data_IF_245703336648
#
_entry.id   IF_245703336648
#
_cell.length_a   1.000
_cell.length_b   1.000
_cell.length_c   1.000
_cell.angle_alpha   90.00
_cell.angle_beta   90.00
_cell.angle_gamma   90.00
#
_symmetry.space_group_name_H-M   'P 1'
#
loop_
_entity.id
_entity.type
_entity.pdbx_description
1 polymer ?
#
# COMPACT_ATOMS: atom_id res chain seq x y z
N UNK A 1 31.61 -19.59 -5.65
CA UNK A 1 30.53 -19.17 -6.55
C UNK A 1 31.07 -18.39 -8.02
N UNK A 2 30.41 -18.80 -9.09
CA UNK A 2 30.82 -18.22 -10.28
C UNK A 2 30.42 -17.00 -10.17
N UNK A 3 30.86 -15.36 -10.64
CA UNK A 3 30.71 -14.44 -10.51
C UNK A 3 31.42 -13.77 -12.19
N UNK A 4 30.61 -13.50 -12.59
CA UNK A 4 31.06 -12.71 -14.35
C UNK A 4 30.32 -11.01 -14.57
N UNK A 5 31.81 -10.87 -14.78
CA UNK A 5 31.38 -9.02 -14.56
C UNK A 5 32.06 -8.69 -15.98
N UNK A 6 30.87 -7.56 -16.49
CA UNK A 6 31.15 -7.04 -17.52
C UNK A 6 31.79 -5.47 -16.70
N UNK A 7 33.20 -5.48 -17.20
CA UNK A 7 34.31 -4.37 -16.58
C UNK A 7 34.54 -3.70 -17.49
N UNK A 8 34.58 -2.30 -16.72
CA UNK A 8 35.51 -1.30 -17.65
C UNK A 8 36.85 -0.63 -16.61
N UNK A 9 38.02 -0.80 -17.36
CA UNK A 9 39.16 -0.28 -16.48
C UNK A 9 39.41 1.09 -15.38
N UNK A 10 38.85 2.09 -17.03
CA UNK A 10 38.58 3.09 -16.68
C UNK A 10 37.30 3.96 -16.20
N UNK A 11 36.96 3.18 -14.98
CA UNK A 11 35.30 3.28 -14.58
C UNK A 11 35.24 3.25 -13.36
N UNK A 12 35.00 3.91 -12.47
CA UNK A 12 35.18 4.01 -11.00
C UNK A 12 34.86 3.22 -10.25
N UNK A 13 32.97 3.53 -10.68
CA UNK A 13 31.91 2.52 -10.04
C UNK A 13 32.34 0.64 -10.29
N UNK A 14 33.12 0.57 -11.96
CA UNK A 14 33.46 -0.56 -12.24
C UNK A 14 34.13 -1.26 -11.96
N UNK A 15 35.43 -0.39 -10.83
CA UNK A 15 36.73 -0.58 -10.35
C UNK A 15 35.99 -1.27 -8.93
N UNK A 16 34.93 -0.12 -8.44
CA UNK A 16 34.76 0.13 -6.87
C UNK A 16 33.85 -1.47 -6.52
N UNK A 17 32.99 -1.74 -7.82
CA UNK A 17 32.49 -3.26 -7.78
C UNK A 17 33.03 -4.22 -8.56
N UNK A 18 34.44 -4.36 -9.10
CA UNK A 18 35.60 -5.57 -8.93
C UNK A 18 35.87 -5.63 -7.82
N UNK A 19 36.62 -4.82 -6.73
CA UNK A 19 36.96 -4.30 -5.64
C UNK A 19 36.09 -5.20 -4.48
N UNK A 20 34.75 -4.92 -4.16
CA UNK A 20 33.70 -5.11 -4.20
C UNK A 20 33.59 -6.86 -4.01
N UNK A 21 33.84 -7.41 -5.46
CA UNK A 21 33.67 -8.91 -5.30
C UNK A 21 34.85 -9.55 -4.72
N UNK A 22 36.08 -8.73 -4.92
CA UNK A 22 36.97 -9.53 -4.35
C UNK A 22 37.76 -9.26 -2.88
N UNK A 23 37.04 -8.29 -2.61
CA UNK A 23 36.91 -8.52 -0.43
C UNK A 23 36.39 -9.72 -0.60
N UNK A 24 35.17 -10.20 -1.19
CA UNK A 24 34.85 -11.30 -0.39
C UNK A 24 35.62 -12.47 -0.77
N UNK A 25 36.68 -12.18 -1.24
CA UNK A 25 37.48 -13.51 -1.60
C UNK A 25 36.88 -14.26 -2.70
N UNK A 26 36.19 -13.38 -3.59
CA UNK A 26 36.07 -14.00 -4.94
C UNK A 26 36.65 -13.61 -6.42
N UNK A 27 37.32 -14.35 -7.23
CA UNK A 27 37.65 -13.91 -7.84
C UNK A 27 37.16 -14.60 -9.43
N UNK A 28 36.53 -12.59 -9.74
CA UNK A 28 35.35 -13.29 -11.00
C UNK A 28 35.90 -13.40 -12.44
N UNK A 29 34.92 -14.14 -13.49
CA UNK A 29 35.33 -13.93 -14.89
C UNK A 29 34.98 -12.30 -15.68
N UNK A 30 36.10 -11.89 -15.52
CA UNK A 30 36.39 -10.20 -15.88
C UNK A 30 35.85 -10.38 -17.67
N UNK A 31 35.18 -9.83 -18.21
CA UNK A 31 35.01 -9.36 -19.47
C UNK A 31 34.98 -7.77 -19.82
N UNK A 32 36.28 -7.52 -20.45
CA UNK A 32 36.60 -5.91 -20.82
C UNK A 32 35.74 -5.97 -22.20
N UNK A 33 34.10 -5.23 -21.67
CA UNK A 33 32.88 -5.65 -22.97
C UNK A 33 33.26 -4.55 -23.55
N UNK A 34 34.20 -3.53 -23.54
CA UNK A 34 34.44 -2.75 -25.07
C UNK A 34 35.37 -3.48 -26.19
N UNK A 35 36.07 -4.89 -25.86
CA UNK A 35 36.48 -5.31 -26.41
C UNK A 35 36.56 -6.41 -27.16
N UNK A 36 35.46 -6.94 -25.96
CA UNK A 36 34.92 -8.23 -26.10
C UNK A 36 33.49 -7.66 -25.87
N UNK A 37 32.85 -7.38 -26.33
CA UNK A 37 31.58 -7.12 -26.26
C UNK A 37 30.75 -8.41 -26.11
N UNK A 38 29.18 -8.44 -25.51
CA UNK A 38 28.27 -9.73 -25.26
C UNK A 38 27.81 -9.83 -26.62
N UNK A 39 27.05 -11.08 -26.91
CA UNK A 39 26.27 -10.83 -27.99
C UNK A 39 24.79 -10.49 -27.81
N UNK A 40 24.44 -10.78 -29.04
CA UNK A 40 22.75 -9.46 -29.00
C UNK A 40 22.22 -10.28 -27.88
N UNK A 41 21.76 -11.73 -28.06
CA UNK A 41 21.27 -12.26 -27.45
C UNK A 41 21.54 -12.39 -25.91
N UNK A 42 22.67 -12.36 -25.29
CA UNK A 42 23.06 -12.32 -23.81
C UNK A 42 22.73 -11.03 -23.34
N UNK A 43 23.12 -9.99 -24.42
CA UNK A 43 22.97 -8.24 -23.86
C UNK A 43 21.43 -8.03 -23.51
N UNK A 44 20.72 -8.98 -24.71
CA UNK A 44 19.52 -8.53 -24.48
C UNK A 44 18.70 -9.67 -23.16
N UNK A 45 19.69 -10.91 -22.80
CA UNK A 45 19.13 -11.46 -21.71
C UNK A 45 19.18 -10.81 -20.41
N UNK A 46 21.10 -10.22 -20.33
CA UNK A 46 21.21 -9.71 -19.12
C UNK A 46 20.70 -8.22 -19.03
N UNK A 47 19.85 -7.33 -19.37
CA UNK A 47 19.22 -6.34 -19.42
C UNK A 47 17.94 -7.52 -18.83
N UNK A 48 17.13 -8.00 -19.03
CA UNK A 48 16.26 -8.29 -18.77
C UNK A 48 15.77 -9.30 -17.41
N UNK A 49 17.09 -9.83 -16.96
CA UNK A 49 17.59 -10.49 -15.84
C UNK A 49 17.76 -9.22 -14.86
N UNK A 50 18.19 -8.29 -15.40
CA UNK A 50 18.68 -7.16 -14.36
C UNK A 50 17.24 -6.66 -14.12
N UNK A 51 16.08 -6.48 -14.78
CA UNK A 51 14.93 -6.04 -14.60
C UNK A 51 14.69 -4.50 -14.85
N UNK A 52 15.56 -5.02 -15.86
CA UNK A 52 15.56 -3.23 -16.61
C UNK A 52 15.28 -3.38 -18.20
N UNK A 53 14.59 -2.13 -18.46
CA UNK A 53 14.03 -1.98 -20.10
C UNK A 53 15.51 -1.62 -20.67
N UNK A 54 15.99 -1.75 -22.15
CA UNK A 54 17.01 -1.74 -23.22
C UNK A 54 17.39 -0.28 -22.96
N UNK A 55 16.65 0.60 -22.75
CA UNK A 55 16.30 1.96 -22.58
C UNK A 55 17.16 2.46 -21.37
N UNK A 56 16.99 1.96 -19.98
CA UNK A 56 17.67 1.69 -18.57
C UNK A 56 19.03 1.16 -18.53
N UNK A 57 19.59 0.23 -19.88
CA UNK A 57 20.70 0.08 -20.14
C UNK A 57 21.31 0.99 -20.63
N UNK A 58 21.26 1.91 -21.82
CA UNK A 58 21.94 3.16 -22.39
C UNK A 58 22.78 3.54 -21.62
N UNK A 59 24.02 4.07 -21.67
CA UNK A 59 24.71 4.71 -20.93
C UNK A 59 24.68 6.30 -22.00
N UNK A 60 24.55 7.09 -21.71
CA UNK A 60 24.09 8.55 -22.32
C UNK A 60 25.63 9.09 -22.30
N UNK A 61 26.08 9.76 -21.41
CA UNK A 61 27.33 10.59 -21.02
C UNK A 61 28.68 9.52 -21.15
N UNK A 62 29.44 10.72 -22.43
CA UNK A 62 30.57 10.09 -22.92
C UNK A 62 30.21 9.45 -24.05
N UNK A 63 29.35 9.24 -24.87
CA UNK A 63 29.20 8.20 -25.82
C UNK A 63 28.17 8.94 -26.72
N UNK A 64 28.34 8.06 -27.90
CA UNK A 64 27.80 8.89 -29.52
C UNK A 64 25.83 8.69 -29.38
N UNK A 65 25.39 8.39 -28.05
CA UNK A 65 24.06 8.45 -27.45
C UNK A 65 23.23 9.32 -28.39
N UNK A 66 23.57 10.98 -27.77
CA UNK A 66 23.30 12.18 -28.75
C UNK A 66 23.42 12.18 -30.32
N UNK A 67 24.37 12.07 -30.68
CA UNK A 67 24.54 12.20 -32.44
C UNK A 67 23.94 10.72 -33.01
N UNK A 68 23.61 9.76 -32.11
CA UNK A 68 22.87 8.31 -33.14
C UNK A 68 21.72 8.81 -33.09
N UNK A 69 20.95 10.02 -31.83
CA UNK A 69 19.32 10.12 -32.08
C UNK A 69 18.39 9.00 -31.45
N UNK A 70 19.58 8.65 -30.10
CA UNK A 70 18.73 7.38 -29.32
C UNK A 70 17.72 7.94 -28.28
N UNK A 71 17.30 9.39 -27.96
CA UNK A 71 16.44 9.92 -27.24
C UNK A 71 15.31 9.86 -28.04
N UNK A 72 15.53 9.34 -29.15
CA UNK A 72 13.94 8.99 -29.81
C UNK A 72 13.08 8.20 -29.32
N UNK A 73 11.62 8.82 -28.52
CA UNK A 73 10.52 7.24 -27.59
C UNK A 73 10.56 6.36 -28.44
N UNK A 74 10.23 7.09 -30.49
CA UNK A 74 9.74 6.12 -31.40
C UNK A 74 10.72 4.47 -31.53
N UNK A 75 12.06 4.94 -31.15
CA UNK A 75 12.74 3.75 -31.54
C UNK A 75 12.56 2.48 -30.28
N UNK A 76 12.39 1.37 -30.83
CA UNK A 76 12.13 0.04 -30.14
C UNK A 76 13.07 -0.47 -29.62
N UNK A 77 13.18 -1.53 -28.89
CA UNK A 77 14.71 -2.29 -28.19
C UNK A 77 15.45 -2.96 -29.19
N UNK A 78 14.80 -3.28 -29.78
CA UNK A 78 15.37 -3.98 -31.24
C UNK A 78 16.50 -2.63 -31.48
N UNK A 79 16.21 -1.82 -32.22
CA UNK A 79 17.18 -0.33 -32.96
C UNK A 79 18.30 -0.10 -31.41
N UNK A 80 17.86 -0.07 -30.56
CA UNK A 80 18.96 0.01 -29.33
C UNK A 80 19.89 -1.05 -29.30
N UNK A 81 19.31 -2.20 -29.18
CA UNK A 81 19.94 -3.34 -29.01
C UNK A 81 21.30 -3.14 -30.49
N UNK A 82 20.79 -3.40 -31.44
CA UNK A 82 21.63 -3.07 -32.68
C UNK A 82 22.78 -1.89 -32.66
N UNK A 83 22.12 -0.79 -31.96
CA UNK A 83 23.27 0.71 -31.39
C UNK A 83 24.03 -0.16 -30.71
N UNK A 84 24.04 -0.55 -29.33
CA UNK A 84 24.59 -0.76 -28.34
C UNK A 84 25.41 -1.86 -28.69
N UNK A 85 25.33 -3.09 -29.79
CA UNK A 85 26.11 -4.30 -30.38
C UNK A 85 27.18 -3.00 -31.29
N UNK A 86 26.80 -2.30 -31.86
CA UNK A 86 27.27 -1.66 -32.79
C UNK A 86 28.40 -0.51 -32.09
N UNK A 87 27.93 0.12 -31.05
CA UNK A 87 29.05 1.17 -30.44
C UNK A 87 28.90 0.38 -28.94
N UNK A 88 29.64 -0.53 -28.37
CA UNK A 88 29.74 -1.04 -27.05
C UNK A 88 30.34 -0.20 -26.15
N UNK A 89 30.57 0.56 -26.17
CA UNK A 89 30.22 2.13 -25.33
C UNK A 89 29.36 2.70 -24.77
N UNK A 90 27.82 2.45 -25.39
CA UNK A 90 26.21 2.55 -25.19
C UNK A 90 26.07 1.62 -23.93
N UNK A 91 26.92 0.20 -23.74
CA UNK A 91 26.39 -0.27 -23.09
C UNK A 91 26.80 0.45 -21.27
N UNK A 92 25.60 0.50 -20.76
CA UNK A 92 25.46 1.04 -19.03
C UNK A 92 27.07 -0.24 -18.72
N UNK A 93 27.56 0.27 -17.60
CA UNK A 93 28.44 -0.85 -16.80
C UNK A 93 28.43 -0.16 -15.29
N UNK A 94 28.90 -1.37 -14.67
CA UNK A 94 29.09 -3.23 -14.54
C UNK A 94 28.01 -3.26 -14.20
N UNK A 95 28.22 -4.77 -15.18
CA UNK A 95 27.17 -5.52 -15.29
C UNK A 95 27.74 -6.80 -14.68
N UNK A 96 27.15 -7.25 -13.69
CA UNK A 96 27.12 -8.36 -12.45
C UNK A 96 26.53 -9.33 -13.33
N UNK A 97 26.80 -11.03 -13.06
CA UNK A 97 25.74 -12.06 -13.49
C UNK A 97 26.45 -13.18 -11.95
N UNK A 98 25.00 -13.49 -11.51
CA UNK A 98 25.86 -14.76 -10.14
C UNK A 98 24.66 -15.60 -10.14
N UNK A 99 24.46 -16.99 -10.03
CA UNK A 99 23.44 -17.73 -9.43
C UNK A 99 22.46 -17.20 -8.70
N UNK A 100 22.82 -15.95 -8.04
CA UNK A 100 21.77 -15.38 -7.47
C UNK A 100 20.62 -14.58 -8.19
N UNK A 101 21.38 -13.81 -9.34
CA UNK A 101 20.83 -12.87 -10.63
C UNK A 101 21.41 -12.02 -11.11
N UNK A 102 21.10 -11.14 -11.86
CA UNK A 102 22.05 -10.30 -12.76
C UNK A 102 21.60 -8.90 -12.54
N UNK A 103 22.84 -7.84 -12.55
CA UNK A 103 22.50 -6.53 -11.97
C UNK A 103 23.16 -5.33 -12.47
N UNK A 104 23.01 -4.54 -13.05
CA UNK A 104 23.69 -3.13 -13.09
C UNK A 104 23.85 -2.53 -11.69
N UNK A 105 25.38 -2.20 -11.63
CA UNK A 105 25.78 -1.89 -10.27
C UNK A 105 26.34 -0.47 -10.34
N UNK A 106 25.02 0.24 -10.20
CA UNK A 106 24.99 1.48 -9.72
C UNK A 106 24.46 1.88 -9.27
N UNK A 107 24.36 2.31 -8.23
CA UNK A 107 25.63 2.34 -7.61
C UNK A 107 26.27 1.22 -6.94
N UNK A 108 27.61 1.08 -7.01
CA UNK A 108 28.73 -0.15 -6.65
C UNK A 108 27.88 -1.53 -5.89
N UNK A 109 27.91 -0.61 -4.53
CA UNK A 109 27.47 -1.45 -3.53
C UNK A 109 26.31 -2.17 -3.69
N UNK A 110 25.55 -2.18 -4.72
CA UNK A 110 23.89 -3.17 -5.45
C UNK A 110 24.95 -4.54 -5.73
N UNK A 111 26.03 -4.33 -5.67
CA UNK A 111 26.89 -5.83 -6.14
C UNK A 111 26.95 -7.03 -4.72
N UNK A 112 26.75 -6.51 -3.91
CA UNK A 112 26.21 -6.96 -2.43
C UNK A 112 25.30 -8.15 -2.52
N UNK A 113 23.92 -7.54 -2.89
CA UNK A 113 22.53 -7.96 -3.60
C UNK A 113 23.27 -9.62 -3.92
N UNK A 114 23.89 -9.57 -4.60
CA UNK A 114 24.11 -10.78 -5.93
C UNK A 114 25.51 -11.77 -5.41
N UNK A 115 25.68 -11.28 -4.22
CA UNK A 115 26.95 -12.11 -3.18
C UNK A 115 26.48 -12.27 -2.28
N UNK A 116 27.47 -13.53 -1.51
CA UNK A 116 27.54 -13.87 0.15
C UNK A 116 27.68 -12.77 0.78
N UNK A 117 27.33 -13.38 2.15
CA UNK A 117 27.59 -12.42 3.27
C UNK A 117 28.78 -12.00 3.46
N UNK A 118 29.41 -10.85 3.71
CA UNK A 118 30.61 -9.98 4.13
C UNK A 118 31.33 -10.87 4.94
N UNK A 119 32.41 -11.31 5.68
CA UNK A 119 33.53 -11.57 6.38
C UNK A 119 33.87 -9.62 7.16
N UNK A 120 34.22 -9.90 8.60
CA UNK A 120 33.71 -9.48 9.21
C UNK A 120 35.23 -7.97 8.77
N UNK A 121 35.29 -7.55 7.71
CA UNK A 121 36.25 -6.81 7.45
C UNK A 121 35.46 -5.73 6.46
N UNK A 122 36.38 -4.08 7.15
CA UNK A 122 35.90 -3.39 6.35
C UNK A 122 36.45 -3.43 4.96
N UNK A 123 34.66 -2.45 3.91
CA UNK A 123 35.36 -1.98 2.88
C UNK A 123 35.08 -0.64 2.56
N UNK A 124 35.94 0.27 1.66
CA UNK A 124 36.23 1.64 1.83
C UNK A 124 36.62 1.74 0.14
N UNK A 125 35.32 2.42 -0.27
CA UNK A 125 35.72 2.84 -2.01
C UNK A 125 36.89 3.73 -2.49
N UNK A 126 37.32 3.76 -3.69
CA UNK A 126 38.57 4.65 -3.86
C UNK A 126 37.90 5.74 -3.49
N UNK A 127 36.58 6.82 -3.27
CA UNK A 127 36.37 8.08 -2.75
C UNK A 127 36.50 8.34 -1.50
N UNK A 128 37.27 6.77 -0.82
CA UNK A 128 37.02 7.53 0.67
C UNK A 128 35.50 6.94 1.02
N UNK A 129 34.10 6.58 0.27
CA UNK A 129 33.28 6.18 1.25
C UNK A 129 33.17 4.52 2.08
N UNK A 130 32.73 4.63 3.28
CA UNK A 130 32.76 3.72 3.86
C UNK A 130 31.38 2.49 3.32
N UNK A 131 31.73 1.33 2.79
CA UNK A 131 30.09 0.30 2.49
C UNK A 131 30.35 -0.28 3.34
N UNK A 132 30.73 -1.14 3.73
CA UNK A 132 30.84 -2.45 4.49
C UNK A 132 31.80 -1.91 5.81
N UNK A 133 31.03 -1.78 7.20
CA UNK A 133 31.62 -1.79 8.75
C UNK A 133 32.78 -2.61 8.92
N UNK A 134 33.83 -2.92 10.07
CA UNK A 134 34.45 -3.78 10.38
C UNK A 134 33.78 -4.85 11.13
N UNK A 135 32.45 -5.27 11.37
CA UNK A 135 31.51 -6.10 11.52
C UNK A 135 31.03 -6.75 10.02
N UNK A 136 31.26 -6.80 9.36
CA UNK A 136 30.99 -6.87 7.72
C UNK A 136 29.52 -6.31 7.31
N UNK A 137 28.77 -5.23 8.30
CA UNK A 137 27.56 -5.03 7.94
C UNK A 137 27.64 -3.50 7.13
N UNK A 138 26.64 -3.88 5.79
CA UNK A 138 26.10 -2.27 5.23
C UNK A 138 26.25 -1.41 6.20
N UNK A 139 26.95 -0.05 5.84
CA UNK A 139 26.88 1.23 6.68
C UNK A 139 25.72 1.82 6.04
N UNK A 140 24.82 2.15 6.94
CA UNK A 140 23.32 2.94 6.06
C UNK A 140 24.07 4.68 6.15
N UNK A 141 23.83 4.99 4.61
CA UNK A 141 23.75 6.37 4.42
C UNK A 141 22.93 7.64 5.42
N UNK A 142 22.12 7.19 6.36
CA UNK A 142 21.63 7.87 7.29
C UNK A 142 22.65 8.16 8.82
N UNK A 143 23.54 8.58 8.76
CA UNK A 143 24.24 8.80 10.60
C UNK A 143 24.01 9.27 11.17
N UNK A 144 23.21 10.42 10.42
CA UNK A 144 22.34 11.33 12.05
C UNK A 144 21.55 10.96 12.58
N UNK A 145 21.10 9.68 12.88
CA UNK A 145 20.17 9.01 14.10
C UNK A 145 19.03 9.50 13.33
N UNK A 146 18.19 9.84 14.63
CA UNK A 146 16.09 10.34 14.83
C UNK A 146 16.24 11.11 16.03
N UNK A 147 17.14 12.83 16.10
CA UNK A 147 16.80 13.19 16.58
C UNK A 147 15.85 14.05 17.48
N UNK A 148 14.73 14.24 16.88
CA UNK A 148 13.53 14.71 16.71
C UNK A 148 12.18 13.59 17.49
N UNK A 149 12.96 12.00 18.00
CA UNK A 149 12.24 11.16 18.50
C UNK A 149 12.45 11.27 20.04
N UNK A 150 11.25 10.85 20.55
CA UNK A 150 11.50 10.70 22.39
C UNK A 150 11.94 8.97 22.35
N UNK A 151 12.93 8.65 22.70
CA UNK A 151 13.68 7.71 22.66
C UNK A 151 12.15 6.26 23.35
N UNK A 152 12.07 6.56 24.86
CA UNK A 152 10.89 5.61 25.64
C UNK A 152 9.91 5.71 25.20
N UNK A 153 9.30 6.69 23.90
CA UNK A 153 8.05 6.64 23.53
C UNK A 153 8.03 5.72 22.04
N UNK A 154 9.55 5.76 21.51
CA UNK A 154 9.40 5.02 20.51
C UNK A 154 9.56 3.16 20.44
N UNK A 155 8.50 2.97 20.27
CA UNK A 155 8.03 1.54 20.31
C UNK A 155 8.38 0.84 19.25
N UNK A 156 9.29 0.02 18.72
CA UNK A 156 9.56 -0.49 17.36
C UNK A 156 8.42 -1.48 17.03
N UNK A 157 7.69 -1.99 16.08
CA UNK A 157 6.54 -2.58 15.65
C UNK A 157 7.15 -3.77 16.08
N UNK A 158 6.22 -5.16 16.85
CA UNK A 158 6.63 -6.22 17.52
C UNK A 158 5.42 -7.31 16.52
N UNK A 159 6.27 -7.81 15.83
CA UNK A 159 5.63 -8.91 14.79
C UNK A 159 4.49 -10.23 15.70
N UNK A 160 5.45 -10.47 17.30
CA UNK A 160 4.77 -11.50 18.39
C UNK A 160 3.20 -10.66 18.27
N UNK A 161 3.58 -9.30 18.85
CA UNK A 161 1.93 -8.93 18.94
C UNK A 161 0.42 -9.60 17.40
N UNK A 162 0.72 -9.75 16.61
CA UNK A 162 0.25 -10.38 15.23
C UNK A 162 0.18 -11.81 15.25
N UNK A 163 1.03 -12.60 16.28
CA UNK A 163 0.96 -14.37 16.06
C UNK A 163 0.57 -14.72 17.50
N UNK A 164 0.37 -13.45 18.37
CA UNK A 164 0.08 -13.77 19.98
C UNK A 164 -1.79 -13.52 20.13
N UNK A 165 -2.32 -12.72 19.55
CA UNK A 165 -3.51 -12.10 19.51
C UNK A 165 -4.53 -13.47 19.98
N UNK A 166 -4.91 -13.47 21.25
CA UNK A 166 -6.11 -13.98 21.24
C UNK A 166 -7.20 -13.72 20.29
N UNK A 167 -7.86 -14.96 19.40
CA UNK A 167 -8.75 -14.89 18.43
C UNK A 167 -10.19 -14.66 19.09
N UNK A 168 -10.57 -13.32 18.82
CA UNK A 168 -12.18 -12.84 19.36
C UNK A 168 -13.01 -14.24 18.51
N UNK A 169 -14.03 -14.66 19.38
CA UNK A 169 -14.06 -16.01 19.99
C UNK A 169 -15.83 -15.88 18.97
N UNK A 170 -16.28 -14.58 19.00
CA UNK A 170 -17.96 -14.30 18.13
C UNK A 170 -17.49 -14.13 16.95
N UNK A 171 -18.75 -14.30 16.31
CA UNK A 171 -18.71 -13.67 15.09
C UNK A 171 -18.26 -12.30 14.19
N UNK A 172 -17.49 -12.22 13.70
CA UNK A 172 -17.32 -10.62 13.15
C UNK A 172 -18.73 -9.77 13.24
N UNK A 173 -18.14 -8.54 13.35
CA UNK A 173 -19.38 -7.51 13.52
C UNK A 173 -19.20 -6.86 12.44
N UNK A 174 -20.84 -6.68 11.61
CA UNK A 174 -20.65 -5.44 10.35
C UNK A 174 -22.08 -5.00 10.61
N UNK A 175 -21.60 -3.22 10.36
CA UNK A 175 -22.53 -2.44 10.41
C UNK A 175 -22.94 -1.90 8.95
N UNK A 176 -24.37 -1.90 8.41
CA UNK A 176 -24.21 -1.91 7.07
C UNK A 176 -25.14 -0.46 6.87
N UNK A 177 -24.77 0.68 5.83
CA UNK A 177 -25.51 1.70 6.06
C UNK A 177 -25.98 2.24 3.91
N UNK A 178 -26.77 2.90 4.23
CA UNK A 178 -27.60 3.00 3.11
C UNK A 178 -27.95 4.44 2.72
N UNK A 179 -27.89 4.96 1.39
CA UNK A 179 -27.69 6.40 1.13
C UNK A 179 -29.62 6.74 0.66
N UNK A 180 -30.36 5.75 0.61
CA UNK A 180 -31.79 6.09 -0.04
C UNK A 180 -32.84 5.65 1.00
N UNK A 181 -33.95 6.51 1.25
CA UNK A 181 -35.04 6.08 1.55
C UNK A 181 -36.07 5.62 0.84
N UNK A 182 -36.13 5.94 -0.37
CA UNK A 182 -37.21 5.40 -1.87
C UNK A 182 -37.75 3.93 -1.66
N UNK A 183 -39.14 3.78 -1.83
CA UNK A 183 -39.90 2.75 -1.67
C UNK A 183 -39.19 1.21 -3.08
N UNK A 184 -38.26 1.91 -3.68
CA UNK A 184 -37.63 0.66 -4.13
C UNK A 184 -36.06 1.64 -4.47
N UNK A 185 -35.27 1.06 -3.67
CA UNK A 185 -33.85 1.69 -2.91
C UNK A 185 -32.64 0.85 -3.42
N UNK A 186 -31.97 0.94 -4.89
CA UNK A 186 -31.14 0.31 -5.31
C UNK A 186 -29.92 -0.04 -4.12
N UNK A 187 -29.69 1.03 -3.81
CA UNK A 187 -28.31 1.31 -2.90
C UNK A 187 -28.74 0.57 -1.10
N UNK A 188 -30.19 0.24 -1.24
CA UNK A 188 -30.63 -0.72 -0.11
C UNK A 188 -31.00 -1.97 -0.37
N UNK A 189 -31.05 -2.15 -1.64
CA UNK A 189 -30.91 -3.46 -2.85
C UNK A 189 -29.56 -3.65 -2.32
N UNK A 190 -28.57 -3.62 -3.09
CA UNK A 190 -27.16 -3.79 -2.87
C UNK A 190 -26.63 -4.15 -1.66
N UNK A 191 -27.33 -3.57 -0.95
CA UNK A 191 -26.96 -3.50 0.85
C UNK A 191 -27.41 -5.02 1.07
N UNK A 192 -28.76 -5.68 0.89
CA UNK A 192 -29.26 -6.56 1.81
C UNK A 192 -28.46 -7.15 0.75
N UNK A 193 -27.86 -7.30 -0.37
CA UNK A 193 -27.07 -8.73 -1.37
C UNK A 193 -25.70 -8.77 -0.32
N UNK A 194 -25.15 -7.54 -0.19
CA UNK A 194 -24.17 -7.71 1.08
C UNK A 194 -24.34 -8.27 2.11
N UNK A 195 -25.52 -7.78 2.99
CA UNK A 195 -25.77 -8.74 3.95
C UNK A 195 -25.83 -9.74 4.09
N UNK A 196 -26.61 -10.34 3.08
CA UNK A 196 -26.25 -12.31 3.06
C UNK A 196 -25.15 -12.61 2.65
N UNK A 197 -24.68 -11.93 1.77
CA UNK A 197 -23.10 -12.58 1.85
C UNK A 197 -22.09 -12.50 3.23
N UNK A 198 -22.40 -11.74 4.24
CA UNK A 198 -21.73 -11.72 5.36
C UNK A 198 -22.16 -12.17 6.35
N UNK A 199 -23.34 -12.95 6.49
CA UNK A 199 -24.35 -13.57 7.07
C UNK A 199 -24.13 -14.81 6.99
N UNK A 200 -23.41 -15.20 5.69
CA UNK A 200 -23.73 -17.13 4.91
C UNK A 200 -21.84 -17.36 5.07
N UNK A 201 -21.25 -16.42 5.47
CA UNK A 201 -19.98 -16.60 5.36
C UNK A 201 -19.44 -16.00 7.07
N UNK A 202 -20.65 -16.29 7.95
CA UNK A 202 -20.49 -16.26 9.24
C UNK A 202 -20.35 -15.05 9.93
N UNK A 203 -20.80 -13.75 9.42
CA UNK A 203 -20.87 -12.65 10.31
C UNK A 203 -22.18 -12.53 10.92
N UNK A 204 -22.12 -11.40 11.92
CA UNK A 204 -23.31 -10.75 12.75
C UNK A 204 -23.29 -9.38 11.46
N UNK A 205 -24.73 -9.26 11.28
CA UNK A 205 -25.00 -7.93 10.32
C UNK A 205 -26.16 -7.53 11.29
N UNK A 206 -25.45 -5.97 10.99
CA UNK A 206 -26.90 -5.24 11.56
C UNK A 206 -27.28 -4.18 10.17
N UNK A 207 -28.05 -3.70 9.60
CA UNK A 207 -28.56 -2.51 8.58
C UNK A 207 -29.03 -1.52 9.33
N UNK A 208 -28.75 -0.38 9.38
CA UNK A 208 -29.32 1.01 9.73
C UNK A 208 -30.27 1.16 8.69
N UNK A 209 -31.57 1.67 9.30
CA UNK A 209 -32.46 2.26 8.59
C UNK A 209 -32.48 3.79 8.67
N UNK A 210 -32.29 4.54 7.88
CA UNK A 210 -32.15 6.09 8.18
C UNK A 210 -33.38 6.50 8.23
N UNK A 211 -34.53 5.94 7.86
CA UNK A 211 -35.87 6.98 8.53
C UNK A 211 -36.19 7.21 9.64
N UNK A 212 -36.30 8.91 9.51
CA UNK A 212 -36.56 9.66 10.92
C UNK A 212 -35.39 10.14 11.58
N UNK A 213 -34.37 9.73 10.60
CA UNK A 213 -32.74 10.24 11.18
C UNK A 213 -32.99 11.75 11.13
N UNK A 214 -32.87 12.81 11.61
CA UNK A 214 -32.78 14.41 11.73
C UNK A 214 -32.17 14.65 10.87
N UNK A 215 -31.90 15.82 10.71
CA UNK A 215 -30.41 16.70 9.81
C UNK A 215 -29.58 16.67 11.40
N UNK A 216 -28.43 16.68 10.92
CA UNK A 216 -27.03 17.07 11.84
C UNK A 216 -27.32 18.18 12.30
N UNK A 217 -27.25 18.51 13.51
CA UNK A 217 -27.54 20.14 13.95
C UNK A 217 -29.11 20.17 14.49
N UNK A 218 -29.90 19.18 13.71
CA UNK A 218 -31.18 19.62 14.23
C UNK A 218 -31.74 19.27 15.26
N UNK A 219 -31.34 18.36 15.97
CA UNK A 219 -31.95 17.41 17.57
C UNK A 219 -30.98 17.33 17.93
N UNK A 220 -31.37 16.73 19.21
CA UNK A 220 -30.44 16.96 20.25
C UNK A 220 -29.50 15.49 19.97
N UNK A 221 -28.33 14.65 20.50
CA UNK A 221 -27.65 13.55 20.72
C UNK A 221 -28.44 12.55 21.46
N UNK A 222 -29.57 12.82 22.07
CA UNK A 222 -30.88 12.09 22.90
C UNK A 222 -31.72 11.25 22.00
N UNK A 223 -31.83 11.80 20.28
CA UNK A 223 -32.42 11.62 19.46
C UNK A 223 -32.76 10.07 19.73
N UNK A 224 -33.07 9.06 19.14
CA UNK A 224 -33.47 8.02 19.22
C UNK A 224 -32.72 7.42 18.02
N UNK A 225 -33.01 7.89 17.00
CA UNK A 225 -32.33 7.76 15.83
C UNK A 225 -31.05 7.88 16.01
N UNK A 226 -30.24 8.83 16.41
CA UNK A 226 -28.78 9.37 16.52
C UNK A 226 -28.02 8.11 17.41
N UNK A 227 -29.34 7.91 18.79
CA UNK A 227 -28.23 6.96 19.32
C UNK A 227 -28.34 5.55 19.17
N UNK A 228 -29.60 5.18 18.35
CA UNK A 228 -29.47 3.73 17.88
C UNK A 228 -28.77 3.61 16.37
N UNK A 229 -28.15 4.91 15.43
CA UNK A 229 -26.81 4.84 14.59
C UNK A 229 -25.21 4.74 15.58
N UNK A 230 -25.21 5.38 16.66
CA UNK A 230 -23.89 5.37 17.48
C UNK A 230 -23.79 4.17 18.28
N UNK A 231 -24.95 3.89 18.67
CA UNK A 231 -25.04 2.25 19.53
C UNK A 231 -24.24 1.17 18.04
N UNK A 232 -25.19 1.09 17.13
CA UNK A 232 -24.31 0.35 16.13
C UNK A 232 -23.54 0.22 15.92
N UNK A 233 -22.58 1.65 15.59
CA UNK A 233 -21.20 2.26 14.82
C UNK A 233 -20.38 1.30 16.13
N UNK A 234 -20.32 1.92 17.52
CA UNK A 234 -19.42 1.29 18.54
C UNK A 234 -19.61 -0.33 18.45
N UNK A 235 -20.56 -0.95 18.12
CA UNK A 235 -21.23 -2.43 17.95
C UNK A 235 -20.06 -2.94 16.97
N UNK A 236 -20.00 -2.07 15.90
CA UNK A 236 -19.61 -3.22 14.68
C UNK A 236 -18.02 -3.23 14.65
N UNK A 237 -17.08 -3.83 14.19
CA UNK A 237 -15.94 -4.47 13.90
C UNK A 237 -15.69 -3.86 12.54
N UNK A 238 -16.66 -4.21 11.91
CA UNK A 238 -16.38 -3.72 9.82
C UNK A 238 -17.37 -2.74 9.75
N UNK A 239 -17.53 -1.82 8.89
CA UNK A 239 -18.73 -1.31 8.19
C UNK A 239 -18.98 -1.69 6.34
N UNK A 240 -20.02 -1.63 5.90
CA UNK A 240 -20.40 -1.58 4.65
C UNK A 240 -21.02 -0.30 3.95
N UNK A 241 -20.88 0.27 2.96
CA UNK A 241 -21.66 1.99 2.81
C UNK A 241 -22.14 1.68 1.45
N UNK A 242 -23.22 2.32 1.19
CA UNK A 242 -23.88 1.80 0.03
C UNK A 242 -24.44 2.86 -0.12
N UNK A 243 -24.24 4.33 -1.00
CA UNK A 243 -24.60 5.31 -1.67
C UNK A 243 -25.43 5.18 -3.20
N UNK A 244 -26.41 5.89 -3.15
CA UNK A 244 -26.19 6.13 -4.35
C UNK A 244 -25.86 7.44 -5.00
N UNK A 245 -25.28 7.03 -6.51
CA UNK A 245 -24.45 8.58 -6.67
C UNK A 245 -26.01 9.37 -7.31
N UNK A 246 -26.32 10.54 -6.90
CA UNK A 246 -27.04 11.68 -6.78
C UNK A 246 -26.18 13.13 -7.32
N UNK A 247 -26.78 13.75 -8.37
CA UNK A 247 -26.04 14.84 -8.78
C UNK A 247 -24.86 14.46 -9.03
N UNK A 248 -24.15 13.17 -9.38
CA UNK A 248 -22.74 12.78 -9.43
C UNK A 248 -21.55 12.77 -8.47
N UNK A 249 -22.66 12.61 -6.59
CA UNK A 249 -21.73 12.59 -5.79
C UNK A 249 -22.47 11.47 -4.67
N UNK A 250 -21.59 11.37 -3.19
CA UNK A 250 -22.89 10.77 -2.50
C UNK A 250 -23.87 10.99 -2.16
N UNK A 251 -24.94 10.56 -1.70
CA UNK A 251 -26.33 11.06 -1.22
C UNK A 251 -26.40 12.07 0.08
N UNK A 252 -26.93 12.79 0.16
CA UNK A 252 -27.19 13.75 1.36
C UNK A 252 -27.69 12.49 2.67
N UNK A 253 -28.23 11.59 2.04
CA UNK A 253 -28.62 9.97 3.45
C UNK A 253 -27.40 9.48 3.90
N UNK A 254 -26.93 9.57 3.42
CA UNK A 254 -25.39 8.29 3.86
C UNK A 254 -24.37 9.51 4.69
N UNK A 255 -24.34 11.01 3.39
CA UNK A 255 -23.08 11.23 4.45
C UNK A 255 -23.98 11.87 5.63
N UNK A 256 -25.09 12.27 6.20
CA UNK A 256 -25.80 12.97 7.25
C UNK A 256 -25.60 11.70 8.41
N UNK A 257 -25.92 10.33 8.06
CA UNK A 257 -25.67 9.32 8.89
C UNK A 257 -23.78 9.59 9.47
N UNK A 258 -23.44 9.26 8.64
CA UNK A 258 -22.09 9.88 9.17
C UNK A 258 -21.30 10.83 9.49
N UNK A 259 -22.11 11.73 9.64
CA UNK A 259 -21.80 13.22 10.65
C UNK A 259 -22.74 13.20 11.83
N UNK A 260 -23.24 12.57 12.16
CA UNK A 260 -23.78 11.64 13.36
C UNK A 260 -22.65 11.04 13.85
N UNK A 261 -21.94 10.10 13.31
CA UNK A 261 -20.95 9.57 14.23
C UNK A 261 -19.28 10.47 14.45
N UNK A 262 -19.56 10.76 15.88
CA UNK A 262 -18.49 11.44 16.28
C UNK A 262 -16.76 10.76 16.49
N UNK A 263 -16.04 11.17 15.90
CA UNK A 263 -14.50 10.80 15.91
C UNK A 263 -14.12 10.35 17.44
N UNK A 264 -15.09 10.57 18.09
CA UNK A 264 -14.43 10.78 19.55
C UNK A 264 -15.96 10.57 20.50
N UNK A 265 -15.80 9.91 21.71
CA UNK A 265 -17.56 9.71 22.94
C UNK A 265 -16.67 9.66 23.96
N UNK A 266 -16.42 10.72 24.45
CA UNK A 266 -15.08 10.42 25.68
C UNK A 266 -14.04 9.55 25.38
N UNK A 267 -13.86 8.30 26.01
CA UNK A 267 -12.69 7.12 25.53
C UNK A 267 -13.09 6.73 24.85
N UNK A 268 -14.59 6.33 23.81
CA UNK A 268 -14.77 5.22 23.11
C UNK A 268 -14.71 6.06 21.55
N UNK A 269 -14.10 5.46 20.89
CA UNK A 269 -13.96 5.78 19.13
C UNK A 269 -14.42 4.89 18.28
N UNK A 270 -15.77 5.47 17.86
CA UNK A 270 -17.12 5.03 17.39
C UNK A 270 -16.20 3.74 16.23
N UNK A 271 -15.86 4.46 15.05
CA UNK A 271 -14.68 4.17 14.25
C UNK A 271 -13.64 3.61 13.90
N UNK A 272 -12.57 4.32 14.58
CA UNK A 272 -11.16 4.03 14.51
C UNK A 272 -10.75 2.69 14.30
N UNK A 273 -10.16 2.42 13.86
CA UNK A 273 -9.23 1.19 13.46
C UNK A 273 -9.83 -0.07 12.60
N UNK A 274 -11.40 0.18 12.52
CA UNK A 274 -12.53 -0.67 11.90
C UNK A 274 -12.30 -0.83 10.37
N UNK A 275 -12.37 -2.15 10.01
CA UNK A 275 -12.81 -1.98 8.28
C UNK A 275 -13.91 -1.15 7.72
N UNK A 276 -13.81 -0.78 6.17
CA UNK A 276 -14.73 0.07 5.51
C UNK A 276 -15.06 -0.96 3.94
N UNK A 277 -15.55 -1.09 3.55
CA UNK A 277 -16.50 -1.42 2.31
C UNK A 277 -17.05 -0.20 1.90
N UNK A 278 -16.83 0.32 0.35
CA UNK A 278 -17.41 1.34 -0.34
C UNK A 278 -18.53 0.80 -1.34
N UNK A 279 -19.64 1.17 -1.50
CA UNK A 279 -20.16 0.76 -2.71
C UNK A 279 -21.42 1.66 -3.46
N UNK A 280 -20.98 1.68 -4.49
CA UNK A 280 -22.28 2.43 -5.93
C UNK A 280 -23.80 2.04 -6.17
N UNK A 281 -24.15 2.71 -6.60
CA UNK A 281 -25.01 2.06 -7.43
C UNK A 281 -25.68 3.30 -8.21
N UNK A 282 -25.74 3.45 -9.42
CA UNK A 282 -25.82 4.54 -10.41
C UNK A 282 -27.13 4.22 -11.11
N UNK A 283 -28.30 5.28 -11.44
CA UNK A 283 -29.08 5.33 -12.89
C UNK A 283 -28.76 5.31 -14.06
N UNK A 284 -27.28 5.99 -13.93
CA UNK A 284 -26.82 5.83 -15.37
C UNK A 284 -25.72 5.05 -15.70
N UNK A 285 -24.70 5.78 -16.95
CA UNK A 285 -23.86 4.80 -16.81
C UNK A 285 -22.56 4.61 -15.54
N UNK A 286 -21.72 3.95 -16.05
CA UNK A 286 -20.96 3.55 -14.81
C UNK A 286 -19.63 4.89 -14.04
N UNK A 287 -19.71 5.02 -13.14
CA UNK A 287 -19.07 6.08 -12.41
C UNK A 287 -18.90 5.64 -11.24
N UNK A 288 -17.66 6.21 -10.74
CA UNK A 288 -17.07 6.25 -9.49
C UNK A 288 -16.87 7.38 -7.85
N UNK A 289 -17.94 8.52 -8.37
CA UNK A 289 -17.17 9.92 -7.83
C UNK A 289 -17.89 9.64 -6.17
N UNK A 290 -19.04 8.92 -5.65
CA UNK A 290 -19.64 8.57 -5.01
C UNK A 290 -18.68 7.70 -4.11
N UNK A 291 -18.28 6.66 -4.55
CA UNK A 291 -16.97 5.49 -3.71
C UNK A 291 -15.62 6.21 -3.40
N UNK A 292 -15.32 7.41 -4.42
CA UNK A 292 -14.03 7.88 -4.42
C UNK A 292 -14.28 8.89 -3.13
N UNK A 293 -15.32 9.82 -3.40
CA UNK A 293 -16.00 10.69 -1.84
C UNK A 293 -15.88 9.89 -0.51
N UNK A 294 -16.65 8.36 -0.54
CA UNK A 294 -16.65 7.39 0.54
C UNK A 294 -15.51 7.14 0.88
N UNK A 295 -14.20 6.71 0.50
CA UNK A 295 -13.41 6.48 0.61
C UNK A 295 -12.49 7.53 1.24
N UNK A 296 -12.22 8.90 0.78
CA UNK A 296 -11.71 10.24 1.39
C UNK A 296 -12.68 9.75 2.84
N UNK A 297 -13.94 9.98 3.00
CA UNK A 297 -14.54 10.40 4.39
C UNK A 297 -13.96 8.87 5.10
N UNK A 298 -14.01 7.31 4.53
CA UNK A 298 -13.62 6.32 5.60
C UNK A 298 -11.94 6.87 6.22
N UNK A 299 -11.34 7.65 5.50
CA UNK A 299 -10.35 8.07 5.88
C UNK A 299 -10.05 8.55 6.47
N UNK A 300 -10.78 9.98 7.04
CA UNK A 300 -11.31 10.99 8.00
C UNK A 300 -12.24 10.42 9.08
N UNK A 301 -12.54 9.00 8.75
CA UNK A 301 -13.50 8.42 10.12
C UNK A 301 -12.28 7.49 10.55
N UNK A 302 -11.19 7.57 10.30
CA UNK A 302 -9.99 6.83 10.73
C UNK A 302 -10.38 5.27 10.51
N UNK A 303 -11.05 4.96 9.37
CA UNK A 303 -11.13 3.20 9.35
C UNK A 303 -9.98 2.97 8.40
N UNK A 304 -9.77 1.82 8.36
CA UNK A 304 -9.25 0.81 7.14
C UNK A 304 -10.02 0.52 6.13
N UNK A 305 -10.06 1.03 5.24
CA UNK A 305 -10.94 0.97 3.93
C UNK A 305 -10.39 0.47 2.46
N UNK A 306 -10.93 -0.85 2.79
CA UNK A 306 -10.05 -2.01 1.87
C UNK A 306 -9.83 -1.27 0.75
N UNK A 307 -9.48 -2.38 -0.64
CA UNK A 307 -9.01 -1.38 -1.80
C UNK A 307 -9.86 -1.85 -2.87
N UNK A 308 -10.53 -2.90 -2.51
CA UNK A 308 -11.81 -3.19 -3.21
C UNK A 308 -12.99 -2.39 -3.32
N UNK A 309 -14.17 -2.47 -3.86
CA UNK A 309 -15.01 -1.63 -3.95
C UNK A 309 -16.26 -1.55 -5.17
N UNK A 310 -17.68 -1.68 -5.05
CA UNK A 310 -17.97 -1.67 -6.00
C UNK A 310 -18.99 -0.64 -6.45
N UNK A 311 -19.44 -0.48 -7.69
CA UNK A 311 -20.10 0.69 -8.44
C UNK A 311 -20.93 -0.33 -9.61
N UNK A 312 -21.91 -0.26 -9.44
CA UNK A 312 -23.36 -1.06 -10.14
C UNK A 312 -23.82 0.20 -11.03
N UNK A 313 -23.68 0.19 -12.17
CA UNK A 313 -24.28 1.05 -13.15
C UNK A 313 -25.67 0.84 -13.54
N UNK A 314 -26.54 1.36 -13.90
CA UNK A 314 -28.09 1.24 -14.68
C UNK A 314 -28.66 0.14 -13.37
N UNK A 315 -28.76 -0.06 -12.38
CA UNK A 315 -28.87 -0.55 -11.21
C UNK A 315 -30.23 -1.19 -11.66
N UNK A 316 -31.16 -0.66 -12.10
CA UNK A 316 -32.16 -0.85 -12.44
C UNK A 316 -32.72 -1.89 -13.48
N UNK A 317 -31.47 -2.37 -13.76
CA UNK A 317 -31.20 -3.40 -15.09
C UNK A 317 -30.78 -4.53 -14.28
N UNK A 318 -29.93 -4.86 -13.17
CA UNK A 318 -29.28 -5.44 -12.54
C UNK A 318 -30.17 -5.91 -11.16
N UNK A 319 -31.35 -5.81 -11.28
CA UNK A 319 -32.65 -6.21 -9.99
C UNK A 319 -33.35 -6.96 -10.86
N UNK A 320 -34.61 -7.89 -10.02
CA UNK A 320 -35.16 -8.53 -10.35
C UNK A 320 -36.85 -8.01 -10.14
N UNK A 321 -37.92 -7.99 -10.55
CA UNK A 321 -39.24 -7.69 -9.89
C UNK A 321 -39.32 -7.91 -8.29
N UNK A 322 -38.74 -9.31 -7.50
CA UNK A 322 -38.42 -9.11 -6.41
C UNK A 322 -37.46 -8.26 -5.37
N UNK A 323 -36.66 -7.84 -5.97
CA UNK A 323 -35.45 -7.08 -5.99
C UNK A 323 -34.32 -7.84 -5.43
N UNK A 324 -33.94 -9.09 -5.98
CA UNK A 324 -32.99 -9.81 -6.02
C UNK A 324 -32.19 -9.38 -7.18
N UNK A 325 -30.83 -9.45 -6.69
CA UNK A 325 -29.64 -8.79 -7.36
C UNK A 325 -29.66 -10.03 -8.60
N UNK A 326 -29.55 -10.15 -9.88
CA UNK A 326 -29.63 -10.37 -11.14
C UNK A 326 -27.93 -11.39 -10.79
N UNK A 327 -27.77 -12.28 -11.72
CA UNK A 327 -26.13 -12.72 -12.07
C UNK A 327 -25.49 -12.23 -12.76
N UNK A 328 -24.51 -11.23 -12.55
CA UNK A 328 -23.84 -10.31 -13.58
C UNK A 328 -22.47 -10.04 -12.83
N UNK A 329 -21.26 -9.53 -13.91
CA UNK A 329 -20.05 -9.11 -12.60
C UNK A 329 -19.95 -8.21 -11.82
N UNK A 330 -21.40 -7.56 -12.06
CA UNK A 330 -21.46 -6.93 -10.90
C UNK A 330 -21.75 -7.34 -9.46
N UNK A 331 -22.61 -8.59 -9.41
CA UNK A 331 -23.00 -9.42 -8.30
C UNK A 331 -21.69 -10.05 -7.94
N UNK A 332 -20.53 -10.88 -8.77
CA UNK A 332 -19.55 -11.41 -8.45
C UNK A 332 -18.57 -10.13 -7.92
N UNK A 333 -18.38 -8.92 -8.26
CA UNK A 333 -17.79 -7.60 -7.69
C UNK A 333 -18.34 -7.54 -6.18
N UNK A 334 -19.71 -7.51 -6.12
CA UNK A 334 -19.76 -7.60 -4.20
C UNK A 334 -19.60 -8.66 -3.67
N UNK A 335 -19.74 -9.70 -4.37
CA UNK A 335 -19.08 -11.28 -3.55
C UNK A 335 -17.40 -10.98 -3.26
N UNK A 336 -16.87 -9.93 -4.26
CA UNK A 336 -15.58 -10.14 -3.77
C UNK A 336 -15.03 -8.96 -2.63
N UNK A 337 -15.80 -8.13 -2.68
CA UNK A 337 -15.63 -7.12 -1.55
C UNK A 337 -16.31 -7.31 -0.30
N UNK A 338 -17.47 -8.12 -0.24
CA UNK A 338 -17.36 -8.79 0.70
C UNK A 338 -16.56 -9.47 1.37
N UNK A 339 -16.17 -10.26 0.39
CA UNK A 339 -15.06 -11.55 1.09
C UNK A 339 -13.89 -10.98 1.43
N UNK A 340 -13.48 -9.99 0.80
CA UNK A 340 -12.15 -8.89 1.11
C UNK A 340 -12.31 -8.61 2.73
N UNK A 341 -13.80 -7.67 2.72
CA UNK A 341 -14.39 -6.87 4.16
C UNK A 341 -14.04 -8.18 4.90
N UNK A 342 -14.99 -9.23 5.01
CA UNK A 342 -14.32 -10.36 6.24
C UNK A 342 -12.86 -10.67 6.45
N UNK A 343 -12.35 -10.82 5.45
CA UNK A 343 -10.90 -11.19 5.62
C UNK A 343 -9.92 -10.43 5.77
N UNK A 344 -10.40 -8.99 5.99
CA UNK A 344 -9.51 -7.85 6.79
C UNK A 344 -9.97 -7.68 8.04
N UNK A 345 -11.29 -7.64 8.50
CA UNK A 345 -11.97 -7.57 9.60
C UNK A 345 -11.47 -8.77 10.49
N UNK A 346 -11.20 -9.84 9.94
CA UNK A 346 -10.40 -11.10 11.13
C UNK A 346 -9.08 -10.62 11.09
N UNK A 347 -8.64 -9.88 9.97
CA UNK A 347 -7.02 -10.17 10.00
C UNK A 347 -6.65 -8.91 11.73
N UNK A 348 -7.78 -7.90 12.03
CA UNK A 348 -7.33 -6.73 12.07
C UNK A 348 -7.89 -6.16 13.44
N UNK A 349 -9.30 -7.24 13.79
CA UNK A 349 -10.07 -7.09 14.92
C UNK A 349 -9.67 -6.79 15.91
N UNK A 350 -8.55 -8.29 16.20
CA UNK A 350 -7.83 -8.76 17.38
C UNK A 350 -6.99 -7.75 17.70
N UNK A 351 -5.87 -6.76 16.88
CA UNK A 351 -5.08 -6.39 17.21
C UNK A 351 -5.29 -4.58 16.66
N UNK A 352 -6.55 -4.38 17.11
CA UNK A 352 -7.09 -3.15 16.37
C UNK A 352 -6.70 -2.05 17.63
N UNK A 353 -6.50 -2.45 19.02
CA UNK A 353 -5.65 -1.19 19.91
C UNK A 353 -4.41 -1.03 19.52
N UNK A 354 -3.42 -2.15 19.17
CA UNK A 354 -1.79 -2.04 18.97
C UNK A 354 -1.75 -1.04 17.39
N UNK A 355 -2.95 -1.19 16.36
CA UNK A 355 -3.20 -0.70 15.33
C UNK A 355 -3.20 0.66 15.49
N UNK A 356 -3.86 0.95 16.94
CA UNK A 356 -3.98 2.75 16.79
C UNK A 356 -3.51 3.40 17.71
N UNK A 357 -2.36 2.28 18.56
CA UNK A 357 -1.23 2.99 19.46
C UNK A 357 -0.58 4.16 19.16
N UNK A 358 -0.62 5.37 18.62
CA UNK A 358 0.37 6.11 18.24
C UNK A 358 1.25 6.63 18.71
N UNK A 359 2.30 6.89 18.70
CA UNK A 359 3.44 7.89 18.51
C UNK A 359 3.42 8.93 19.46
N UNK A 360 2.47 9.64 18.68
CA UNK A 360 2.27 11.52 18.59
C UNK A 360 1.01 11.53 20.26
N UNK A 361 0.08 10.22 20.12
CA UNK A 361 -0.88 10.47 21.64
C UNK A 361 -0.34 10.02 22.67
N UNK A 362 0.70 9.25 22.42
CA UNK A 362 1.49 8.97 23.82
C UNK A 362 2.75 9.67 24.23
N UNK A 363 2.82 10.84 23.13
CA UNK A 363 3.95 12.26 23.31
C UNK A 363 2.77 12.74 24.08
N UNK A 364 1.99 13.12 23.68
CA UNK A 364 1.01 13.97 24.46
C UNK A 364 0.42 13.68 25.89
N UNK A 365 0.10 12.34 26.10
CA UNK A 365 -0.51 11.66 27.36
C UNK A 365 1.06 12.51 28.33
N UNK A 366 1.85 12.06 27.78
CA UNK A 366 3.05 12.03 29.15
C UNK A 366 3.16 13.87 29.11
N UNK A 367 3.20 14.44 28.34
CA UNK A 367 3.03 15.95 28.67
C UNK A 367 2.07 16.24 29.71
N UNK A 368 1.22 15.76 29.04
CA UNK A 368 -0.05 16.22 29.89
C UNK A 368 -0.22 15.85 31.34
N UNK A 369 0.40 14.91 31.74
CA UNK A 369 0.90 14.29 32.67
C UNK A 369 1.69 14.34 33.85
N UNK A 370 2.91 15.34 32.84
CA UNK A 370 4.25 16.05 33.90
C UNK A 370 3.49 17.38 33.74
N UNK A 371 2.79 18.12 32.94
CA UNK A 371 1.74 19.03 33.71
C UNK A 371 1.12 18.80 34.50
N UNK A 372 0.33 18.09 34.70
CA UNK A 372 -0.26 18.09 35.96
C UNK A 372 0.55 17.40 37.49
N UNK A 373 1.36 17.22 37.02
CA UNK A 373 2.33 16.49 38.35
C UNK A 373 3.13 17.89 38.43
N UNK A 374 3.73 18.40 37.76
CA UNK A 374 4.34 19.83 37.76
C UNK A 374 3.47 21.28 38.12
N UNK A 375 2.17 20.78 38.28
CA UNK A 375 1.13 22.08 38.27
C UNK A 375 1.28 21.67 40.64
N UNK A 376 2.46 23.33 40.91
CA UNK A 376 2.23 23.37 42.65
C UNK A 376 0.49 23.42 42.94
N UNK A 377 0.54 22.77 44.12
CA UNK A 377 -1.06 23.26 44.60
C UNK A 377 -2.21 22.10 43.99
N UNK A 378 -3.23 21.16 44.14
CA UNK A 378 -3.97 20.59 44.01
C UNK A 378 -5.32 21.75 44.18
#
# INVERSE_FOLDING_TARGET
MHVKIFHNPDCGTSRNTLALIRHLDIEPEIVEYLRTPPARDELSLMIKNAGLTVRDALRKKGTPYAELGLDDPALGDDALLDAMIAHPILINRPFVITPVGTRLCRPSELVLDLLPPSPAKAFIKEDGELVIDEHGQRVSYLTDGLPNIVDDLFHKPDTAVFARADRLQHRPRFLLLYGSVRVRSYSRLVTLEAARLLETMGGEVRIFDPRGLPLPDGASESHPKVQELRELAQWAEGMAWCSPERHGAMSAILKAQIDWIPLTMGAVRPTQGKTLAVMQVSGGSQSFNAVNQMRVLGRWMRMITIPNQSSVAKAFLEFDDAGRMKPSAYYDRIVDVMEELFKFTLMTRDVAGYLVDRYSERKESAQDLSKRVNQKSI
#
